data_IF_565300745274
#
_entry.id   IF_565300745274
#
_cell.length_a   1.000
_cell.length_b   1.000
_cell.length_c   1.000
_cell.angle_alpha   90.00
_cell.angle_beta   90.00
_cell.angle_gamma   90.00
#
_symmetry.space_group_name_H-M   'P 1'
#
loop_
_entity.id
_entity.type
_entity.pdbx_description
1 polymer ?
#
# COMPACT_ATOMS: atom_id res chain seq x y z
N UNK A 1 -4.99 -22.07 -5.44
CA UNK A 1 -3.93 -22.03 -4.95
C UNK A 1 -2.87 -21.20 -4.85
N UNK A 2 -1.92 -20.79 -3.40
CA UNK A 2 -0.76 -19.90 -3.21
C UNK A 2 0.32 -20.48 -3.52
N UNK A 3 1.16 -19.84 -5.05
CA UNK A 3 2.21 -20.53 -5.66
C UNK A 3 3.61 -19.87 -5.00
N UNK A 4 3.64 -19.54 -3.84
CA UNK A 4 4.61 -19.58 -2.85
C UNK A 4 5.92 -21.06 -2.69
N UNK A 5 4.50 -21.83 -2.04
CA UNK A 5 5.04 -23.05 -1.53
C UNK A 5 4.55 -24.03 -2.59
N UNK A 6 4.25 -23.87 -4.04
CA UNK A 6 3.59 -24.91 -4.70
C UNK A 6 4.17 -24.96 -6.46
N UNK A 7 5.15 -25.97 -6.63
CA UNK A 7 5.74 -25.82 -8.42
C UNK A 7 5.00 -25.84 -9.11
N UNK A 8 4.92 -25.20 -10.56
CA UNK A 8 3.89 -25.22 -11.30
C UNK A 8 3.32 -26.44 -11.73
N UNK A 9 4.50 -27.54 -11.63
CA UNK A 9 3.65 -28.81 -12.26
C UNK A 9 2.73 -29.32 -11.15
N UNK A 10 2.93 -28.84 -9.64
CA UNK A 10 2.32 -29.57 -9.14
C UNK A 10 0.85 -29.13 -8.69
N UNK A 11 0.72 -27.75 -9.33
CA UNK A 11 -0.73 -26.74 -9.31
C UNK A 11 -1.29 -27.12 -10.46
N UNK A 12 -1.14 -27.35 -11.80
CA UNK A 12 -1.11 -28.25 -13.12
C UNK A 12 -1.95 -29.47 -12.68
N UNK A 13 -1.00 -30.36 -12.01
CA UNK A 13 -1.40 -31.90 -11.31
C UNK A 13 -2.75 -31.35 -10.85
N UNK A 14 -2.71 -30.59 -9.68
CA UNK A 14 -4.03 -30.61 -9.03
C UNK A 14 -4.75 -30.14 -9.61
N UNK A 15 -4.81 -29.11 -10.95
CA UNK A 15 -5.92 -28.60 -11.73
C UNK A 15 -6.28 -29.61 -12.16
N UNK A 16 -5.78 -30.39 -13.11
CA UNK A 16 -6.08 -31.78 -13.59
C UNK A 16 -6.84 -32.83 -12.86
N UNK A 17 -6.73 -33.28 -11.76
CA UNK A 17 -7.27 -34.17 -10.65
C UNK A 17 -8.38 -32.95 -10.05
N UNK A 18 -9.02 -31.85 -10.58
CA UNK A 18 -9.70 -31.29 -9.77
C UNK A 18 -10.39 -31.03 -11.26
N UNK A 19 -10.47 -30.71 -12.31
CA UNK A 19 -11.31 -30.83 -13.26
C UNK A 19 -12.32 -31.17 -13.93
N UNK A 20 -12.67 -32.51 -12.98
CA UNK A 20 -14.10 -33.05 -13.34
C UNK A 20 -15.17 -32.57 -12.33
N UNK A 21 -14.93 -31.47 -12.15
CA UNK A 21 -15.80 -31.12 -10.89
C UNK A 21 -16.04 -29.33 -11.29
N UNK A 22 -17.18 -28.77 -11.35
CA UNK A 22 -17.24 -27.49 -11.24
C UNK A 22 -17.18 -26.41 -10.09
N UNK A 23 -15.09 -26.20 -10.14
CA UNK A 23 -14.16 -25.86 -9.41
C UNK A 23 -13.83 -24.41 -10.14
N UNK A 24 -13.44 -23.35 -10.18
CA UNK A 24 -13.29 -22.48 -10.46
C UNK A 24 -11.46 -22.44 -9.39
N UNK A 25 -9.84 -22.59 -10.43
CA UNK A 25 -9.04 -22.22 -10.12
C UNK A 25 -8.99 -20.91 -10.22
N UNK A 26 -8.17 -19.98 -8.92
CA UNK A 26 -7.37 -19.12 -8.99
C UNK A 26 -6.09 -19.51 -8.03
N UNK A 27 -5.11 -18.66 -9.02
CA UNK A 27 -3.75 -18.79 -8.58
C UNK A 27 -3.37 -17.52 -7.68
N UNK A 28 -3.29 -17.14 -7.07
CA UNK A 28 -2.18 -16.35 -6.24
C UNK A 28 -0.81 -16.13 -6.33
N UNK A 29 0.08 -15.62 -7.25
CA UNK A 29 1.58 -15.50 -7.14
C UNK A 29 2.07 -14.97 -6.06
N UNK A 30 3.56 -15.91 -5.51
CA UNK A 30 3.99 -14.90 -4.35
C UNK A 30 4.00 -13.92 -4.38
N UNK A 31 3.75 -12.89 -3.72
CA UNK A 31 3.79 -11.10 -3.47
C UNK A 31 3.33 -10.46 -4.48
N UNK A 32 2.71 -11.17 -5.60
CA UNK A 32 2.06 -10.56 -6.17
C UNK A 32 0.86 -9.52 -6.01
N UNK A 33 0.75 -8.09 -6.82
CA UNK A 33 -0.68 -7.90 -6.44
C UNK A 33 -2.18 -8.16 -7.71
N UNK A 34 -2.05 -9.46 -8.21
CA UNK A 34 -2.91 -10.39 -8.86
C UNK A 34 -2.94 -11.57 -8.78
N UNK A 35 -4.64 -11.87 -8.54
CA UNK A 35 -4.56 -13.19 -8.99
C UNK A 35 -4.96 -13.46 -10.27
N UNK A 36 -4.20 -14.57 -10.59
CA UNK A 36 -4.69 -15.72 -12.19
C UNK A 36 -5.99 -16.22 -12.14
N UNK A 37 -7.06 -16.21 -12.57
CA UNK A 37 -8.17 -17.03 -12.66
C UNK A 37 -8.44 -17.20 -13.46
N UNK A 38 -9.19 -18.44 -13.96
CA UNK A 38 -10.08 -18.81 -15.11
C UNK A 38 -11.65 -18.39 -15.18
N UNK A 39 -12.13 -17.55 -15.73
CA UNK A 39 -13.54 -17.40 -15.74
C UNK A 39 -14.79 -18.25 -16.03
N UNK A 40 -14.57 -19.26 -16.57
CA UNK A 40 -15.75 -20.55 -17.10
C UNK A 40 -14.93 -21.67 -17.19
N UNK A 41 -15.33 -22.78 -16.74
CA UNK A 41 -15.30 -24.40 -16.69
C UNK A 41 -15.39 -24.91 -18.76
N UNK A 42 -16.46 -23.75 -18.96
CA UNK A 42 -16.51 -24.16 -20.47
C UNK A 42 -15.61 -22.89 -21.70
N UNK A 43 -14.94 -22.31 -21.26
CA UNK A 43 -14.07 -21.48 -22.12
C UNK A 43 -11.97 -21.72 -21.47
N UNK A 44 -11.81 -23.05 -21.90
CA UNK A 44 -10.29 -23.03 -21.36
C UNK A 44 -9.67 -22.24 -22.39
N UNK A 45 -9.09 -21.34 -21.73
CA UNK A 45 -8.03 -20.01 -22.13
C UNK A 45 -8.01 -18.63 -22.02
N UNK A 46 -9.41 -18.51 -21.20
CA UNK A 46 -9.39 -17.29 -20.46
C UNK A 46 -9.02 -17.34 -19.26
N UNK A 47 -7.49 -16.49 -18.81
CA UNK A 47 -7.21 -16.30 -18.01
C UNK A 47 -7.33 -14.81 -17.38
N UNK A 48 -8.37 -14.56 -16.59
CA UNK A 48 -8.73 -13.08 -16.31
C UNK A 48 -7.32 -12.60 -14.77
N UNK A 49 -7.15 -11.46 -14.94
CA UNK A 49 -6.04 -10.88 -13.96
C UNK A 49 -7.23 -10.23 -13.24
N UNK A 50 -7.42 -10.67 -11.45
CA UNK A 50 -7.81 -10.12 -10.55
C UNK A 50 -7.05 -9.31 -9.85
N UNK A 51 -6.98 -8.00 -10.21
CA UNK A 51 -6.20 -6.45 -9.64
C UNK A 51 -6.59 -6.31 -7.96
N UNK A 52 -5.65 -7.29 -7.09
CA UNK A 52 -5.88 -6.77 -5.95
C UNK A 52 -5.35 -5.52 -5.30
N UNK A 53 -5.12 -4.43 -6.10
CA UNK A 53 -4.32 -3.24 -5.52
C UNK A 53 -5.55 -2.35 -5.26
N UNK A 54 -5.59 -2.36 -4.11
CA UNK A 54 -6.69 -1.86 -3.24
C UNK A 54 -6.80 -0.04 -3.46
N UNK A 55 -5.71 0.52 -3.31
CA UNK A 55 -5.07 1.34 -3.15
C UNK A 55 -5.36 2.61 -4.86
N UNK A 56 -5.62 1.47 -5.82
CA UNK A 56 -5.70 2.21 -7.30
C UNK A 56 -7.29 2.42 -7.89
N UNK A 57 -7.98 1.83 -6.62
CA UNK A 57 -9.18 2.27 -6.71
C UNK A 57 -9.92 3.42 -6.92
N UNK A 58 -10.74 4.57 -7.18
CA UNK A 58 -10.95 5.41 -7.49
C UNK A 58 -11.53 6.10 -6.23
N UNK A 59 -12.06 5.06 -5.53
CA UNK A 59 -12.26 5.33 -4.30
C UNK A 59 -11.73 5.64 -3.38
N UNK A 60 -10.49 4.69 -3.71
CA UNK A 60 -9.35 5.08 -2.38
C UNK A 60 -8.77 6.25 -2.76
N UNK A 61 -8.48 6.75 -4.04
CA UNK A 61 -7.46 7.74 -4.28
C UNK A 61 -7.80 8.63 -3.63
N UNK A 62 -9.64 8.82 -4.13
CA UNK A 62 -10.05 10.10 -3.20
C UNK A 62 -10.31 10.41 -1.83
N UNK A 63 -10.04 8.99 -1.10
CA UNK A 63 -10.34 9.54 -0.09
C UNK A 63 -9.39 9.76 0.78
N UNK A 64 -7.92 9.09 -0.18
CA UNK A 64 -6.62 9.36 0.74
C UNK A 64 -6.80 10.84 0.20
N UNK A 65 -6.98 11.69 -0.60
CA UNK A 65 -7.03 12.86 -1.18
C UNK A 65 -7.42 13.77 -0.07
N UNK A 66 -8.56 13.01 -0.04
CA UNK A 66 -9.37 13.63 1.63
C UNK A 66 -8.69 13.78 2.82
N UNK A 67 -8.44 13.11 3.23
CA UNK A 67 -7.24 12.58 4.24
C UNK A 67 -6.16 13.64 4.27
N UNK A 68 -5.39 13.49 3.05
CA UNK A 68 -4.29 14.88 2.93
C UNK A 68 -5.02 16.31 3.09
N UNK A 69 -6.41 16.35 2.74
CA UNK A 69 -6.43 17.56 2.39
C UNK A 69 -6.84 17.87 4.00
N UNK A 70 -7.46 17.10 4.71
CA UNK A 70 -8.30 17.12 6.29
C UNK A 70 -6.99 17.25 7.03
N UNK A 71 -6.50 16.02 7.05
CA UNK A 71 -5.10 16.15 7.72
C UNK A 71 -4.28 17.55 8.27
N UNK A 72 -3.90 17.93 6.22
CA UNK A 72 -3.15 19.44 6.55
C UNK A 72 -3.55 20.57 7.47
N UNK A 73 -5.26 20.56 7.21
CA UNK A 73 -6.01 21.41 7.75
C UNK A 73 -5.99 21.70 9.68
N UNK A 74 -6.00 20.02 9.82
CA UNK A 74 -6.20 20.26 11.21
C UNK A 74 -4.59 20.65 11.92
N UNK A 75 -3.44 19.90 10.92
CA UNK A 75 -2.27 20.42 12.10
C UNK A 75 -1.95 21.57 11.47
N UNK A 76 -2.67 22.52 10.78
CA UNK A 76 -2.63 23.99 10.64
C UNK A 76 -3.31 24.94 11.57
N UNK A 77 -3.90 24.27 12.16
CA UNK A 77 -4.88 24.60 13.01
C UNK A 77 -4.32 24.63 14.18
N UNK A 78 -3.45 23.43 14.42
CA UNK A 78 -2.89 22.89 15.78
C UNK A 78 -1.66 22.94 15.74
N UNK A 79 -1.50 24.21 14.69
CA UNK A 79 0.14 24.73 15.01
C UNK A 79 0.64 25.18 16.10
N UNK A 80 -0.53 26.35 16.77
CA UNK A 80 0.64 27.04 17.77
C UNK A 80 0.85 26.26 18.99
N UNK A 81 0.16 24.92 19.34
CA UNK A 81 0.34 23.80 19.88
C UNK A 81 1.24 23.05 19.97
N UNK A 82 1.86 22.40 18.02
CA UNK A 82 2.55 21.99 17.71
C UNK A 82 4.00 22.15 18.05
N UNK A 83 4.14 23.48 18.20
CA UNK A 83 5.36 24.29 17.68
C UNK A 83 5.97 23.79 19.13
N UNK A 84 5.55 24.08 20.23
CA UNK A 84 5.87 23.47 21.65
C UNK A 84 6.52 22.11 21.76
N UNK A 85 6.00 21.33 20.93
CA UNK A 85 6.44 20.17 20.79
C UNK A 85 7.23 19.77 19.93
N UNK A 86 7.45 20.22 18.08
CA UNK A 86 8.26 19.60 17.10
C UNK A 86 9.21 20.31 16.76
N UNK A 87 10.38 19.58 16.55
CA UNK A 87 11.73 20.22 16.51
C UNK A 87 12.10 21.37 15.42
N UNK A 88 11.58 21.24 14.24
CA UNK A 88 11.74 22.05 13.16
C UNK A 88 10.20 22.62 12.83
N UNK A 89 9.04 23.76 13.41
CA UNK A 89 8.48 24.20 12.55
C UNK A 89 7.84 24.71 11.28
N UNK A 90 8.93 25.35 11.14
CA UNK A 90 9.36 25.18 9.70
C UNK A 90 9.03 24.49 8.56
N UNK A 91 9.90 23.45 8.82
CA UNK A 91 9.77 22.09 8.33
C UNK A 91 8.44 21.59 8.33
N UNK A 92 7.81 21.78 9.09
CA UNK A 92 6.11 21.38 9.17
C UNK A 92 5.13 21.76 8.71
N UNK A 93 5.50 23.31 8.61
CA UNK A 93 4.47 24.42 7.98
C UNK A 93 5.15 24.16 6.42
N UNK A 94 5.98 23.89 6.08
CA UNK A 94 6.16 23.68 4.14
C UNK A 94 5.32 22.27 3.73
N UNK A 95 5.54 21.22 4.92
CA UNK A 95 4.89 20.02 4.67
C UNK A 95 3.64 19.89 4.45
N UNK A 96 3.20 21.05 5.44
CA UNK A 96 1.36 20.72 5.59
C UNK A 96 1.42 21.32 4.27
N UNK A 97 1.62 22.66 3.58
CA UNK A 97 1.72 23.34 2.24
C UNK A 97 2.03 22.66 1.07
N UNK A 98 2.77 21.54 1.13
CA UNK A 98 3.05 20.98 0.14
C UNK A 98 1.77 20.03 0.14
N UNK A 99 1.81 19.28 0.82
CA UNK A 99 0.19 17.85 0.96
C UNK A 99 -0.79 18.75 0.81
N UNK A 100 -1.03 20.17 1.24
CA UNK A 100 -2.30 20.62 0.60
C UNK A 100 -2.78 21.07 -0.39
N UNK A 101 -1.39 21.24 -1.31
CA UNK A 101 -0.97 21.67 -2.80
C UNK A 101 -1.37 20.75 -3.78
N UNK A 102 -1.28 18.96 -2.95
CA UNK A 102 -0.74 18.03 -3.57
C UNK A 102 0.65 17.64 -4.51
N UNK A 103 1.32 18.19 -4.27
CA UNK A 103 2.89 18.07 -4.35
C UNK A 103 3.27 16.66 -3.52
N UNK A 104 2.67 16.70 -2.30
CA UNK A 104 3.07 15.54 -1.63
C UNK A 104 2.09 14.58 -1.10
N UNK A 105 1.69 13.50 -0.06
CA UNK A 105 1.02 13.00 0.61
C UNK A 105 1.55 12.73 2.04
N UNK A 106 0.83 13.05 2.83
CA UNK A 106 1.15 12.76 4.47
C UNK A 106 1.78 11.25 4.41
N UNK A 107 0.72 10.54 3.50
CA UNK A 107 1.68 8.56 3.81
C UNK A 107 1.95 8.25 2.43
N UNK A 108 3.16 8.14 2.13
CA UNK A 108 3.45 7.45 0.97
C UNK A 108 4.84 5.99 0.98
N UNK A 109 5.03 5.41 -0.24
CA UNK A 109 5.93 4.05 0.19
C UNK A 109 7.57 4.99 0.82
N UNK A 110 8.05 4.02 1.60
CA UNK A 110 9.58 3.59 1.69
C UNK A 110 10.14 3.74 0.59
N UNK A 111 11.33 4.37 0.88
CA UNK A 111 12.53 4.40 -0.35
C UNK A 111 13.45 3.02 -0.58
N UNK A 112 12.63 2.29 -0.23
CA UNK A 112 13.90 1.20 -0.60
C UNK A 112 13.17 0.32 -1.02
N UNK A 113 12.73 0.64 -2.97
CA UNK A 113 11.87 -0.28 -3.59
C UNK A 113 12.73 -0.98 -4.40
N UNK A 114 12.87 -2.10 -4.47
CA UNK A 114 13.80 -2.47 -5.85
C UNK A 114 12.67 -3.17 -7.00
N UNK A 115 13.01 -2.80 -7.59
CA UNK A 115 12.09 -2.63 -9.01
C UNK A 115 11.66 -3.96 -9.65
N UNK A 116 11.16 -5.12 -8.78
CA UNK A 116 10.69 -5.97 -9.41
C UNK A 116 9.63 -6.18 -9.76
N UNK A 117 8.13 -4.90 -8.82
CA UNK A 117 7.10 -5.44 -8.97
C UNK A 117 6.55 -3.92 -9.51
N UNK A 118 5.44 -3.71 -10.10
CA UNK A 118 5.21 -2.10 -10.88
C UNK A 118 3.58 -2.29 -9.34
N UNK A 119 4.38 -1.02 -8.75
CA UNK A 119 3.29 -0.65 -7.49
C UNK A 119 2.57 0.31 -7.93
N UNK A 120 1.66 1.05 -7.79
CA UNK A 120 0.56 2.08 -7.75
C UNK A 120 1.30 3.49 -7.67
N UNK A 121 1.42 4.12 -8.82
CA UNK A 121 2.22 5.82 -8.96
C UNK A 121 1.42 6.66 -7.90
N UNK A 122 2.52 7.05 -6.24
CA UNK A 122 1.62 7.77 -5.57
C UNK A 122 2.72 8.39 -5.31
N UNK A 123 2.21 10.03 -4.33
CA UNK A 123 3.23 10.92 -4.13
C UNK A 123 4.14 10.21 -3.35
N UNK A 124 4.97 11.34 -3.43
CA UNK A 124 6.18 11.07 -1.94
C UNK A 124 5.60 11.62 -0.65
N UNK A 125 5.81 10.48 0.19
CA UNK A 125 5.33 10.75 1.34
C UNK A 125 6.20 11.66 2.08
N UNK A 126 5.92 12.11 3.62
CA UNK A 126 5.94 12.72 4.66
C UNK A 126 6.87 11.68 5.42
N UNK A 127 5.49 11.23 5.67
CA UNK A 127 5.94 9.97 6.58
C UNK A 127 5.87 8.73 5.35
N UNK A 128 5.72 7.10 5.90
CA UNK A 128 5.93 5.96 5.05
C UNK A 128 5.03 4.77 6.31
N UNK A 129 4.74 3.81 5.94
CA UNK A 129 4.31 2.41 6.52
C UNK A 129 5.29 2.10 7.63
N UNK A 130 6.61 1.94 7.31
CA UNK A 130 7.15 1.51 8.33
C UNK A 130 7.80 2.60 9.51
N UNK A 131 7.45 3.62 9.42
CA UNK A 131 7.58 4.66 9.92
C UNK A 131 6.42 4.48 11.62
N UNK A 132 5.78 3.41 11.49
CA UNK A 132 4.52 3.09 12.49
C UNK A 132 5.69 1.86 13.65
N UNK A 133 6.96 1.36 12.77
CA UNK A 133 7.60 0.51 13.88
C UNK A 133 9.04 1.15 14.40
N UNK A 134 8.62 1.54 15.20
CA UNK A 134 9.66 2.07 16.05
C UNK A 134 10.86 1.30 16.07
N UNK A 135 12.09 1.73 15.89
CA UNK A 135 13.70 0.90 16.39
C UNK A 135 13.63 -0.63 15.41
N UNK A 136 13.26 -0.98 14.61
CA UNK A 136 13.21 -1.98 14.03
C UNK A 136 14.35 -1.92 13.01
N UNK A 137 15.57 -2.24 13.26
CA UNK A 137 16.16 -2.23 11.44
C UNK A 137 15.83 -3.02 10.58
N UNK A 138 14.88 -2.64 9.70
CA UNK A 138 14.23 -3.48 8.49
C UNK A 138 15.35 -3.50 7.34
N UNK A 139 15.74 -5.19 6.92
CA UNK A 139 15.86 -5.06 5.81
C UNK A 139 15.00 -4.66 4.56
N UNK A 140 15.58 -4.67 3.72
CA UNK A 140 14.53 -3.96 1.83
C UNK A 140 13.45 -4.89 1.99
N UNK A 141 13.61 -6.21 1.46
CA UNK A 141 12.62 -7.24 1.88
C UNK A 141 11.65 -7.01 2.60
N UNK A 142 12.04 -6.76 3.97
CA UNK A 142 10.85 -6.30 4.43
C UNK A 142 10.25 -4.89 4.18
N UNK A 143 10.78 -4.12 3.77
CA UNK A 143 10.27 -2.78 3.58
C UNK A 143 9.31 -3.11 2.13
N UNK A 144 9.74 -3.98 0.88
CA UNK A 144 9.19 -4.14 0.22
C UNK A 144 7.82 -4.83 0.42
N UNK A 145 7.76 -5.50 1.41
CA UNK A 145 6.89 -6.67 1.75
C UNK A 145 5.74 -5.69 2.65
N UNK A 146 6.21 -4.75 3.21
CA UNK A 146 5.42 -3.30 3.69
C UNK A 146 4.73 -2.73 2.68
N UNK A 147 5.12 -2.35 1.88
CA UNK A 147 4.76 -1.55 0.98
C UNK A 147 3.80 -2.25 -0.31
N UNK A 148 4.05 -3.32 -0.44
CA UNK A 148 3.14 -4.58 -1.00
C UNK A 148 1.78 -4.38 0.16
N UNK A 149 2.21 -4.81 1.03
CA UNK A 149 0.89 -5.01 1.67
C UNK A 149 0.09 -3.81 2.27
N UNK A 150 0.48 -2.62 2.46
CA UNK A 150 -0.14 -1.63 2.55
C UNK A 150 -0.68 -1.01 0.80
N UNK A 151 -0.32 -1.59 -0.41
CA UNK A 151 -1.25 -1.32 -1.39
C UNK A 151 -2.11 -2.31 -1.48
N UNK A 152 -1.96 -3.31 -1.11
CA UNK A 152 -3.22 -4.65 -1.30
C UNK A 152 -4.50 -4.65 -0.19
N UNK A 153 -4.29 -3.87 0.86
CA UNK A 153 -4.67 -3.43 2.20
C UNK A 153 -4.95 -2.18 2.64
N UNK A 154 -5.34 -1.46 1.43
CA UNK A 154 -5.18 0.35 1.61
C UNK A 154 -6.35 -0.06 3.02
N UNK A 155 -6.48 0.87 3.73
CA UNK A 155 -8.00 1.81 4.47
C UNK A 155 -7.02 2.68 5.03
N UNK A 156 -8.10 3.55 4.99
CA UNK A 156 -7.95 5.21 5.74
C UNK A 156 -7.70 5.20 6.98
N UNK A 157 -7.94 4.28 7.64
CA UNK A 157 -7.49 3.80 9.09
C UNK A 157 -5.87 3.36 9.47
N UNK A 158 -5.60 2.81 8.27
CA UNK A 158 -3.61 2.61 7.77
C UNK A 158 -3.63 3.44 8.31
N UNK A 159 -3.68 4.82 7.25
CA UNK A 159 -3.05 6.12 7.03
C UNK A 159 -3.29 7.09 8.74
N UNK A 160 -4.36 6.84 8.70
CA UNK A 160 -4.50 7.94 10.59
C UNK A 160 -3.44 6.83 11.82
N UNK A 161 -3.58 5.77 11.65
CA UNK A 161 -2.88 5.01 12.52
C UNK A 161 -1.09 4.93 12.22
N UNK A 162 -0.69 4.99 11.12
CA UNK A 162 0.40 5.70 10.87
C UNK A 162 1.16 7.19 10.92
N UNK A 163 0.54 8.20 10.92
CA UNK A 163 0.32 9.58 11.18
C UNK A 163 0.71 9.45 12.78
N UNK A 164 -0.28 9.28 13.29
CA UNK A 164 -0.64 9.44 14.49
C UNK A 164 0.68 8.53 15.18
N UNK A 165 0.89 7.70 15.09
CA UNK A 165 2.66 7.05 15.64
C UNK A 165 3.90 7.49 14.80
N UNK A 166 3.48 8.15 13.58
CA UNK A 166 4.46 9.14 13.05
C UNK A 166 4.69 10.07 13.42
N UNK A 167 3.55 11.21 14.33
CA UNK A 167 3.80 12.59 14.35
C UNK A 167 5.14 13.37 14.94
N UNK A 168 5.85 12.52 15.54
CA UNK A 168 7.07 13.10 16.14
C UNK A 168 8.14 13.18 14.94
N UNK A 169 7.60 12.66 13.79
CA UNK A 169 8.54 12.66 12.50
C UNK A 169 8.33 13.36 11.16
N UNK A 170 7.13 14.35 11.62
CA UNK A 170 6.22 15.24 10.73
C UNK A 170 7.07 16.89 10.29
N UNK A 171 8.36 16.83 10.86
CA UNK A 171 9.28 18.12 10.50
C UNK A 171 10.46 17.16 10.06
N UNK A 172 10.49 16.22 9.64
CA UNK A 172 11.89 15.74 8.95
C UNK A 172 12.24 16.27 7.50
#
# INVERSE_FOLDING_TARGET
FCAKDLSANQIIGSMESLSSRETEFKIAPPESLFILGSSSINSPGELYFIDINSLNKPENKRSKRLFDIITSLVLFATIPFLILAVKKPKTLLINIVDVFKGKYTWIGYSKSFNQGEELPLLKKGILSPIDQFKNSTLNESSIDKINIQYVKDYHIINDLTILIKGLKQLDN
#
